data_IF_089602084535
#
_entry.id   IF_089602084535
#
_cell.length_a   1.000
_cell.length_b   1.000
_cell.length_c   1.000
_cell.angle_alpha   90.00
_cell.angle_beta   90.00
_cell.angle_gamma   90.00
#
_symmetry.space_group_name_H-M   'P 1'
#
loop_
_entity.id
_entity.type
_entity.pdbx_description
1 polymer ?
#
# COMPACT_ATOMS: atom_id res chain seq x y z
N UNK A 1 -65.07 12.40 38.33
CA UNK A 1 -63.98 11.10 37.76
C UNK A 1 -63.86 11.77 36.57
N UNK A 2 -64.55 12.11 35.61
CA UNK A 2 -63.99 12.59 34.24
C UNK A 2 -62.68 14.05 34.11
N UNK A 3 -62.91 14.89 35.22
CA UNK A 3 -62.25 15.92 35.17
C UNK A 3 -60.64 16.13 35.95
N UNK A 4 -61.03 14.75 36.58
CA UNK A 4 -59.76 14.71 37.68
C UNK A 4 -58.94 13.54 35.87
N UNK A 5 -58.88 12.78 35.46
CA UNK A 5 -58.32 12.08 34.19
C UNK A 5 -58.13 12.97 33.52
N UNK A 6 -58.52 14.33 32.91
CA UNK A 6 -57.93 14.87 32.22
C UNK A 6 -57.25 15.89 32.65
N UNK A 7 -57.25 16.45 33.95
CA UNK A 7 -56.10 17.37 34.87
C UNK A 7 -54.53 16.47 34.43
N UNK A 8 -54.99 14.88 34.88
CA UNK A 8 -54.21 14.13 35.30
C UNK A 8 -53.03 13.62 33.88
N UNK A 9 -54.05 13.31 32.62
CA UNK A 9 -53.69 12.98 31.30
C UNK A 9 -53.00 14.63 30.90
N UNK A 10 -53.39 15.86 31.28
CA UNK A 10 -52.80 17.13 30.96
C UNK A 10 -51.16 17.68 31.37
N UNK A 11 -51.17 16.70 32.88
CA UNK A 11 -49.62 16.99 33.38
C UNK A 11 -48.66 15.90 32.72
N UNK A 12 -49.66 14.53 32.43
CA UNK A 12 -48.14 13.63 31.85
C UNK A 12 -48.01 14.27 30.68
N UNK A 13 -48.78 14.88 29.61
CA UNK A 13 -48.57 15.27 28.37
C UNK A 13 -47.39 16.59 28.33
N UNK A 14 -47.67 17.54 29.48
CA UNK A 14 -46.62 18.82 29.90
C UNK A 14 -45.29 18.28 30.21
N UNK A 15 -45.17 16.97 30.86
CA UNK A 15 -43.71 16.41 31.55
C UNK A 15 -43.15 15.53 29.88
N UNK A 16 -44.45 15.08 28.91
CA UNK A 16 -43.99 14.42 28.27
C UNK A 16 -43.05 15.22 26.97
N UNK A 17 -43.88 16.49 26.92
CA UNK A 17 -43.48 17.73 26.21
C UNK A 17 -42.04 18.36 26.36
N UNK A 18 -41.62 18.39 28.34
CA UNK A 18 -40.33 18.70 28.50
C UNK A 18 -39.27 17.93 28.23
N UNK A 19 -39.33 17.12 28.38
CA UNK A 19 -38.60 15.85 28.21
C UNK A 19 -38.34 15.86 26.80
N UNK A 20 -39.31 16.02 25.59
CA UNK A 20 -39.10 15.97 24.18
C UNK A 20 -38.30 17.17 23.84
N UNK A 21 -38.22 18.36 24.41
CA UNK A 21 -37.78 19.38 24.07
C UNK A 21 -36.48 19.18 24.96
N UNK A 22 -36.18 18.85 26.16
CA UNK A 22 -34.61 18.51 26.30
C UNK A 22 -34.07 17.58 25.54
N UNK A 23 -34.77 16.32 25.38
CA UNK A 23 -33.99 15.33 24.38
C UNK A 23 -33.28 16.19 22.97
N UNK A 24 -34.59 17.09 22.13
CA UNK A 24 -34.31 17.87 21.28
C UNK A 24 -32.93 19.10 20.89
N UNK A 25 -33.04 19.54 22.79
CA UNK A 25 -31.99 19.91 22.83
C UNK A 25 -30.30 19.62 22.99
N UNK A 26 -30.75 18.10 23.44
CA UNK A 26 -29.39 17.77 23.65
C UNK A 26 -28.66 16.81 22.13
N UNK A 27 -29.67 16.51 21.45
CA UNK A 27 -29.65 15.97 19.82
C UNK A 27 -29.16 16.86 18.90
N UNK A 28 -29.31 18.61 19.21
CA UNK A 28 -29.10 19.56 18.55
C UNK A 28 -27.36 20.12 18.68
N UNK A 29 -27.58 19.62 20.42
CA UNK A 29 -25.75 19.56 20.42
C UNK A 29 -24.75 18.74 20.12
N UNK A 30 -25.23 17.46 20.06
CA UNK A 30 -24.47 16.37 19.78
C UNK A 30 -24.45 16.66 18.14
N UNK A 31 -25.52 16.64 17.56
CA UNK A 31 -25.23 16.94 16.09
C UNK A 31 -23.96 18.18 15.92
N UNK A 32 -24.20 19.38 16.42
CA UNK A 32 -22.89 20.08 16.13
C UNK A 32 -21.61 20.02 16.31
N UNK A 33 -21.43 18.55 17.57
CA UNK A 33 -20.55 18.19 17.98
C UNK A 33 -20.25 17.00 16.85
N UNK A 34 -20.78 16.05 16.51
CA UNK A 34 -20.91 15.09 15.34
C UNK A 34 -20.13 16.42 14.16
N UNK A 35 -20.82 17.01 13.72
CA UNK A 35 -20.51 17.96 12.63
C UNK A 35 -18.69 18.61 12.78
N UNK A 36 -18.52 19.03 13.93
CA UNK A 36 -17.12 19.80 13.85
C UNK A 36 -15.96 18.24 14.39
N UNK A 37 -16.75 17.12 15.20
CA UNK A 37 -15.37 16.05 14.47
C UNK A 37 -15.54 15.28 13.47
N UNK A 38 -16.68 15.92 12.85
CA UNK A 38 -16.17 14.98 11.03
C UNK A 38 -15.05 16.06 10.14
N UNK A 39 -15.37 17.69 10.68
CA UNK A 39 -14.47 18.26 10.15
C UNK A 39 -12.94 18.23 10.65
N UNK A 40 -12.58 17.80 11.74
CA UNK A 40 -11.21 17.51 12.42
C UNK A 40 -11.03 16.36 11.77
N UNK A 41 -11.92 15.19 11.74
CA UNK A 41 -11.39 14.14 11.27
C UNK A 41 -10.59 14.47 9.72
N UNK A 42 -11.56 15.13 8.94
CA UNK A 42 -11.06 15.47 7.56
C UNK A 42 -9.62 15.95 7.10
N UNK A 43 -9.44 16.94 8.16
CA UNK A 43 -8.72 18.30 8.32
C UNK A 43 -7.02 16.86 8.65
N UNK A 44 -7.31 16.09 9.54
CA UNK A 44 -6.21 15.49 9.93
C UNK A 44 -6.12 14.25 9.38
N UNK A 45 -7.01 13.56 8.21
CA UNK A 45 -6.72 12.97 6.54
C UNK A 45 -5.60 13.42 6.17
N UNK A 46 -5.95 14.79 5.75
CA UNK A 46 -5.54 15.69 4.93
C UNK A 46 -4.04 15.90 5.17
N UNK A 47 -3.62 16.27 6.40
CA UNK A 47 -2.80 16.34 6.84
C UNK A 47 -1.58 15.33 6.77
N UNK A 48 -2.33 13.87 7.36
CA UNK A 48 -1.71 12.61 7.73
C UNK A 48 -1.33 12.37 5.98
N UNK A 49 -1.89 12.60 4.78
CA UNK A 49 -1.97 12.59 3.42
C UNK A 49 -0.33 13.26 2.86
N UNK A 50 -0.82 14.69 3.46
CA UNK A 50 0.46 15.41 2.83
C UNK A 50 1.35 15.40 3.46
N UNK A 51 1.55 14.70 4.85
CA UNK A 51 2.95 14.07 5.71
C UNK A 51 3.53 12.99 4.86
N UNK A 52 2.56 11.64 4.50
CA UNK A 52 3.03 10.64 3.82
C UNK A 52 3.70 11.27 2.20
N UNK A 53 3.25 11.66 1.75
CA UNK A 53 3.43 12.50 0.04
C UNK A 53 5.05 13.39 0.92
N UNK A 54 5.45 13.76 1.66
CA UNK A 54 6.26 14.18 2.09
C UNK A 54 7.86 13.45 2.07
N UNK A 55 7.19 12.69 3.26
CA UNK A 55 8.36 11.63 3.51
C UNK A 55 8.13 10.61 2.02
N UNK A 56 7.60 10.32 1.57
CA UNK A 56 8.06 9.38 0.20
C UNK A 56 8.78 10.72 -0.62
N UNK A 57 8.77 12.01 -0.54
CA UNK A 57 9.45 12.63 -1.45
C UNK A 57 11.12 12.57 -0.88
N UNK A 58 11.11 12.61 0.79
CA UNK A 58 12.26 12.83 1.47
C UNK A 58 12.99 11.29 1.42
N UNK A 59 12.55 10.36 1.26
CA UNK A 59 12.62 9.38 1.23
C UNK A 59 13.29 8.71 -0.43
N UNK A 60 13.03 9.27 -1.34
CA UNK A 60 13.13 9.39 -2.64
C UNK A 60 14.62 10.42 -3.45
N UNK A 61 14.92 11.32 -2.74
CA UNK A 61 15.74 12.69 -2.39
C UNK A 61 16.90 12.01 -2.29
N UNK A 62 16.58 10.79 -0.53
CA UNK A 62 17.49 10.56 -0.39
C UNK A 62 18.14 9.22 -1.47
N UNK A 63 17.21 8.51 -1.57
CA UNK A 63 17.79 7.96 -2.43
C UNK A 63 18.41 7.48 -3.97
N UNK A 64 18.27 9.04 -4.24
CA UNK A 64 18.45 9.41 -6.15
C UNK A 64 19.69 9.26 -5.94
N UNK A 65 21.08 9.08 -5.67
CA UNK A 65 22.07 9.13 -5.98
C UNK A 65 22.72 7.06 -5.61
N UNK A 66 21.82 6.03 -5.31
CA UNK A 66 21.90 5.34 -4.72
C UNK A 66 21.44 4.33 -6.15
N UNK A 67 22.49 3.69 -6.44
CA UNK A 67 22.78 3.15 -7.73
C UNK A 67 22.69 1.61 -6.95
N UNK A 68 21.63 0.68 -8.18
CA UNK A 68 21.50 -0.60 -7.16
C UNK A 68 22.38 -2.02 -8.62
N UNK A 69 23.13 -2.65 -8.44
CA UNK A 69 23.74 -3.77 -9.66
C UNK A 69 23.38 -4.83 -8.76
N UNK A 70 22.36 -5.57 -9.97
CA UNK A 70 22.24 -7.08 -9.75
C UNK A 70 22.87 -7.99 -10.44
N UNK A 71 22.97 -9.06 -10.35
CA UNK A 71 23.78 -9.97 -11.05
C UNK A 71 25.40 -9.93 -10.59
N UNK A 72 26.10 -9.61 -9.66
CA UNK A 72 26.94 -9.54 -9.18
C UNK A 72 27.92 -10.83 -8.44
N UNK A 73 28.39 -11.67 -8.80
CA UNK A 73 28.53 -13.01 -7.92
C UNK A 73 29.19 -12.56 -6.73
N UNK A 74 28.60 -13.75 -5.98
CA UNK A 74 29.02 -13.30 -4.23
C UNK A 74 30.08 -13.57 -3.91
N UNK A 75 31.35 -14.04 -4.26
CA UNK A 75 32.71 -14.34 -4.54
C UNK A 75 33.16 -13.05 -4.83
N UNK A 76 33.18 -12.25 -4.76
CA UNK A 76 33.68 -10.85 -4.94
C UNK A 76 33.83 -10.19 -3.70
N UNK A 77 34.60 -10.16 -2.77
CA UNK A 77 34.72 -9.41 -1.83
C UNK A 77 34.78 -7.94 -1.70
N UNK A 78 35.71 -7.07 -2.89
CA UNK A 78 36.54 -6.20 -2.94
C UNK A 78 35.38 -5.47 -3.68
N UNK A 79 34.39 -4.62 -3.33
CA UNK A 79 33.83 -4.25 -4.20
C UNK A 79 33.99 -2.64 -4.54
N UNK A 80 34.67 -2.03 -4.32
CA UNK A 80 35.52 -0.64 -4.59
C UNK A 80 36.42 -0.91 -5.28
N UNK A 81 37.22 -2.31 -6.19
CA UNK A 81 37.93 -2.10 -7.05
C UNK A 81 37.00 -2.84 -7.69
N UNK A 82 35.99 -3.99 -7.58
CA UNK A 82 34.90 -4.54 -8.79
C UNK A 82 34.12 -3.55 -9.87
N UNK A 83 33.51 -2.91 -9.09
CA UNK A 83 32.66 -2.02 -8.96
C UNK A 83 33.25 -0.64 -10.30
N UNK A 84 34.31 -0.24 -10.22
CA UNK A 84 35.34 0.83 -11.19
C UNK A 84 35.40 -0.07 -12.20
N UNK A 85 36.34 -1.25 -12.30
CA UNK A 85 36.24 -2.16 -13.13
C UNK A 85 34.81 -2.30 -14.39
N UNK A 86 34.07 -3.05 -13.53
CA UNK A 86 32.64 -3.16 -14.34
C UNK A 86 32.23 -2.26 -15.42
N UNK A 87 32.02 -0.93 -14.35
CA UNK A 87 31.51 0.43 -15.09
C UNK A 87 32.61 0.45 -16.19
N UNK A 88 34.05 0.59 -16.41
CA UNK A 88 34.74 0.84 -17.25
C UNK A 88 34.59 -0.23 -18.30
N UNK A 89 34.55 -1.34 -18.17
CA UNK A 89 33.90 -2.16 -19.23
C UNK A 89 32.67 -2.07 -19.83
N UNK A 90 31.20 -1.07 -19.13
CA UNK A 90 29.95 -1.27 -19.27
C UNK A 90 30.19 0.45 -20.27
N UNK A 91 31.18 1.31 -20.06
CA UNK A 91 30.87 2.86 -20.41
C UNK A 91 32.24 3.10 -20.53
N UNK A 92 33.35 3.10 -21.15
CA UNK A 92 34.94 3.68 -21.81
C UNK A 92 34.85 4.42 -21.55
N UNK A 93 34.00 5.44 -22.20
CA UNK A 93 34.27 6.89 -21.81
C UNK A 93 34.04 7.45 -20.60
N UNK A 94 33.36 6.97 -19.45
CA UNK A 94 33.38 6.98 -18.25
C UNK A 94 34.70 7.89 -17.27
N UNK A 95 35.05 8.83 -17.36
CA UNK A 95 36.50 9.53 -16.68
C UNK A 95 36.48 8.85 -15.13
N UNK A 96 37.50 7.69 -15.13
CA UNK A 96 37.74 7.05 -13.83
C UNK A 96 37.68 7.99 -12.58
N UNK A 97 38.39 9.43 -12.82
CA UNK A 97 38.73 10.39 -11.72
C UNK A 97 37.49 10.89 -10.91
N UNK A 98 36.18 10.77 -11.94
CA UNK A 98 34.97 11.74 -12.06
C UNK A 98 34.28 10.76 -10.86
N UNK A 99 34.48 9.31 -10.14
CA UNK A 99 33.40 8.17 -9.65
C UNK A 99 33.89 8.40 -8.62
N UNK A 100 33.17 9.53 -7.76
CA UNK A 100 33.09 9.07 -6.57
C UNK A 100 32.24 8.18 -6.11
N UNK A 101 32.84 7.24 -5.00
CA UNK A 101 31.76 6.29 -4.63
C UNK A 101 31.85 6.12 -3.00
N UNK A 102 31.00 7.04 -2.41
CA UNK A 102 30.62 7.52 -0.95
C UNK A 102 30.39 6.07 -0.16
N UNK A 103 29.41 5.14 -0.53
CA UNK A 103 29.34 3.85 0.11
C UNK A 103 29.16 2.74 -0.30
N UNK A 104 29.92 1.61 -0.73
CA UNK A 104 29.83 0.41 -1.66
C UNK A 104 29.58 -0.52 -0.84
N UNK A 105 27.94 -0.99 -0.45
CA UNK A 105 28.01 -2.61 0.57
C UNK A 105 27.02 -3.02 -0.48
N UNK A 106 26.97 -4.77 -0.15
CA UNK A 106 25.78 -5.49 -0.20
C UNK A 106 24.91 -4.57 0.30
N UNK A 107 23.49 -5.44 -0.52
CA UNK A 107 21.96 -5.18 0.39
C UNK A 107 21.95 -5.72 1.46
N UNK A 108 21.43 -5.32 2.82
CA UNK A 108 21.04 -6.23 4.15
C UNK A 108 20.07 -6.83 3.60
N UNK A 109 19.83 -8.40 4.32
CA UNK A 109 18.92 -8.82 3.76
C UNK A 109 19.44 -10.51 4.12
N UNK A 110 18.60 -11.51 4.20
CA UNK A 110 18.68 -12.85 4.70
C UNK A 110 19.24 -13.53 3.35
N UNK A 111 20.24 -14.38 3.08
CA UNK A 111 20.60 -15.06 2.06
C UNK A 111 19.33 -15.28 1.06
N UNK A 112 18.95 -15.47 0.04
CA UNK A 112 17.97 -16.18 -1.00
C UNK A 112 18.54 -17.18 -1.57
N UNK A 113 18.27 -18.35 -1.23
CA UNK A 113 18.56 -19.74 -2.16
C UNK A 113 18.35 -19.58 -3.61
N UNK A 114 17.30 -19.02 -4.10
CA UNK A 114 16.33 -18.99 -5.21
C UNK A 114 16.77 -17.98 -6.38
N UNK A 115 17.97 -17.51 -6.20
CA UNK A 115 18.08 -16.38 -7.47
C UNK A 115 17.57 -15.10 -8.03
N UNK A 116 16.46 -15.52 -7.61
CA UNK A 116 15.62 -14.01 -8.35
C UNK A 116 15.86 -12.46 -7.12
N UNK A 117 16.38 -11.55 -7.71
CA UNK A 117 16.25 -10.32 -7.11
C UNK A 117 15.26 -10.10 -6.72
N UNK A 118 15.34 -9.15 -5.52
CA UNK A 118 14.07 -8.29 -4.93
C UNK A 118 13.72 -7.30 -5.37
N UNK A 119 12.43 -6.96 -5.97
CA UNK A 119 11.84 -5.94 -6.66
C UNK A 119 10.42 -5.93 -5.95
N UNK A 120 10.31 -4.76 -5.39
CA UNK A 120 9.33 -3.90 -4.57
C UNK A 120 9.09 -2.25 -5.06
N UNK A 121 8.16 -2.12 -5.51
CA UNK A 121 7.36 -0.57 -5.33
C UNK A 121 6.96 -0.43 -6.91
N UNK A 122 6.98 -1.46 -7.79
CA UNK A 122 6.09 -1.37 -9.23
C UNK A 122 4.94 -2.09 -9.56
N UNK A 123 3.95 -2.56 -8.63
CA UNK A 123 3.19 -3.86 -8.76
C UNK A 123 2.08 -2.96 -9.20
N UNK A 124 1.61 -1.70 -8.96
CA UNK A 124 0.57 -1.23 -8.91
C UNK A 124 0.25 -0.64 -10.45
N UNK A 125 1.28 -0.23 -11.48
CA UNK A 125 1.56 0.25 -12.65
C UNK A 125 1.67 -0.74 -13.17
N UNK A 126 2.18 -2.60 -12.95
CA UNK A 126 2.53 -3.61 -13.81
C UNK A 126 2.01 -3.93 -14.97
N UNK A 127 0.48 -3.46 -14.51
CA UNK A 127 -0.74 -4.59 -15.64
C UNK A 127 -0.42 -3.12 -17.07
N UNK A 128 -0.16 -1.99 -16.90
CA UNK A 128 0.02 -0.89 -17.31
C UNK A 128 1.35 -1.11 -18.01
N UNK A 129 2.27 -1.46 -17.88
CA UNK A 129 3.47 -1.38 -19.17
C UNK A 129 3.35 -2.62 -19.43
N UNK A 130 2.88 -4.32 -18.73
CA UNK A 130 2.57 -4.97 -19.55
C UNK A 130 1.87 -4.93 -20.84
N UNK A 131 0.72 -4.22 -21.12
CA UNK A 131 0.13 -3.76 -22.29
C UNK A 131 0.95 -2.96 -23.12
N UNK A 132 2.20 -1.86 -22.76
CA UNK A 132 2.64 -0.85 -23.17
C UNK A 132 3.74 -1.80 -24.16
N UNK A 133 4.12 -2.64 -23.64
CA UNK A 133 5.60 -3.57 -24.05
C UNK A 133 4.77 -4.92 -25.01
N UNK A 134 3.36 -5.32 -25.11
CA UNK A 134 2.68 -5.86 -25.83
C UNK A 134 2.60 -5.50 -27.29
N UNK A 135 2.48 -4.32 -27.01
CA UNK A 135 1.96 -2.70 -28.46
C UNK A 135 3.25 -2.29 -28.79
N UNK A 136 3.97 -2.92 -28.21
CA UNK A 136 5.88 -2.19 -28.42
C UNK A 136 5.73 -0.69 -27.93
N UNK A 137 5.02 0.12 -27.32
CA UNK A 137 5.05 0.69 -27.43
C UNK A 137 6.15 1.35 -26.11
N UNK A 138 7.10 2.77 -26.66
CA UNK A 138 7.84 2.84 -25.61
C UNK A 138 7.21 3.97 -24.70
N UNK A 139 8.11 3.55 -23.71
CA UNK A 139 7.79 4.35 -21.95
C UNK A 139 8.98 4.80 -21.41
N UNK A 140 9.19 5.31 -20.38
CA UNK A 140 9.61 5.84 -19.15
C UNK A 140 9.19 5.99 -18.17
N UNK A 141 10.38 5.97 -17.30
CA UNK A 141 9.78 6.20 -15.58
C UNK A 141 10.24 7.62 -15.46
N UNK A 142 9.21 8.39 -15.06
CA UNK A 142 9.36 9.78 -14.49
C UNK A 142 9.43 9.92 -12.89
N UNK A 143 9.88 10.92 -12.91
CA UNK A 143 10.18 12.02 -11.08
C UNK A 143 8.65 12.86 -11.28
N UNK A 144 8.13 13.02 -9.97
CA UNK A 144 8.29 11.73 -9.32
C UNK A 144 6.77 10.68 -9.73
N UNK A 145 7.20 9.40 -9.05
CA UNK A 145 6.27 8.08 -9.44
C UNK A 145 5.38 8.57 -11.18
N UNK A 146 5.96 8.26 -12.25
CA UNK A 146 4.93 8.62 -12.97
C UNK A 146 5.43 8.07 -14.31
N UNK A 147 4.40 7.28 -14.62
CA UNK A 147 4.97 6.37 -16.36
C UNK A 147 4.67 7.47 -17.41
N UNK A 148 5.57 8.13 -18.14
CA UNK A 148 5.47 8.26 -19.48
C UNK A 148 5.30 8.15 -20.57
N UNK A 149 4.85 8.15 -21.42
CA UNK A 149 4.41 7.67 -23.39
C UNK A 149 4.43 8.25 -24.08
N UNK A 150 4.67 7.78 -25.26
CA UNK A 150 4.16 8.31 -26.17
C UNK A 150 3.44 7.95 -27.52
N UNK A 151 2.07 7.88 -27.68
CA UNK A 151 1.30 7.18 -28.69
C UNK A 151 0.95 8.80 -29.59
N UNK A 152 0.55 8.31 -31.38
CA UNK A 152 0.34 9.05 -32.14
C UNK A 152 0.78 10.30 -31.72
N UNK A 153 1.99 11.06 -31.66
CA UNK A 153 2.50 12.08 -31.53
C UNK A 153 2.18 12.65 -30.32
N UNK A 154 1.26 12.16 -29.04
CA UNK A 154 0.92 12.75 -27.77
C UNK A 154 1.86 11.48 -26.79
N UNK A 155 2.48 12.83 -25.93
CA UNK A 155 2.49 12.19 -24.57
C UNK A 155 1.51 11.94 -23.21
N UNK A 156 1.37 10.85 -22.65
CA UNK A 156 0.89 10.93 -21.38
C UNK A 156 1.51 10.54 -20.68
N UNK A 157 1.23 10.51 -19.59
CA UNK A 157 2.03 11.09 -18.16
C UNK A 157 0.46 10.42 -17.22
N UNK A 158 0.99 9.21 -17.00
CA UNK A 158 0.06 8.29 -15.76
C UNK A 158 0.73 7.97 -14.46
N UNK A 159 -0.09 8.69 -13.41
CA UNK A 159 0.50 8.77 -11.94
C UNK A 159 -0.62 7.66 -11.31
N UNK A 160 -1.80 6.63 -11.35
CA UNK A 160 -2.22 5.78 -10.61
C UNK A 160 -2.15 4.34 -11.63
N UNK A 161 -2.87 3.56 -11.36
CA UNK A 161 -3.39 2.27 -12.04
C UNK A 161 -4.73 2.56 -13.01
N UNK A 162 -5.43 3.05 -12.58
CA UNK A 162 -7.39 3.43 -12.85
C UNK A 162 -6.86 4.38 -14.02
N UNK A 163 -6.14 5.08 -13.75
CA UNK A 163 -5.94 6.44 -14.70
C UNK A 163 -5.37 6.14 -15.98
N UNK A 164 -4.22 5.21 -15.88
CA UNK A 164 -3.72 4.71 -16.80
C UNK A 164 -4.61 3.48 -17.74
N UNK A 165 -5.46 2.54 -17.20
CA UNK A 165 -6.34 2.32 -18.10
C UNK A 165 -6.88 2.74 -18.79
N UNK A 166 -7.91 3.78 -17.95
CA UNK A 166 -8.41 4.86 -18.55
C UNK A 166 -8.28 5.53 -19.57
N UNK A 167 -6.71 5.79 -20.23
CA UNK A 167 -6.13 6.41 -20.56
C UNK A 167 -5.79 5.25 -22.09
N UNK A 168 -5.24 3.92 -21.97
CA UNK A 168 -5.58 3.04 -22.66
C UNK A 168 -6.58 2.98 -23.48
N UNK A 169 -7.58 2.63 -22.76
CA UNK A 169 -9.05 2.47 -23.34
C UNK A 169 -9.13 3.32 -24.12
N UNK A 170 -9.09 5.13 -23.84
CA UNK A 170 -9.31 5.82 -24.73
C UNK A 170 -8.58 5.86 -25.97
N UNK A 171 -7.29 5.67 -26.04
CA UNK A 171 -6.42 5.55 -27.24
C UNK A 171 -6.77 4.18 -28.20
N UNK A 172 -7.24 3.74 -27.20
CA UNK A 172 -8.15 2.35 -28.06
C UNK A 172 -7.35 1.03 -28.37
N UNK A 173 -5.90 1.18 -27.28
CA UNK A 173 -4.83 0.27 -26.87
C UNK A 173 -5.85 -1.03 -26.57
N UNK A 174 -6.79 -1.01 -25.36
CA UNK A 174 -7.76 -1.76 -24.99
C UNK A 174 -8.45 -2.09 -25.96
N UNK A 175 -9.11 -3.01 -26.49
CA UNK A 175 -10.48 -3.24 -26.90
C UNK A 175 -11.34 -3.13 -25.76
N UNK A 176 -12.34 -2.32 -26.45
CA UNK A 176 -13.73 -1.97 -25.10
C UNK A 176 -14.31 -3.51 -25.29
N UNK A 177 -14.18 -4.77 -24.47
CA UNK A 177 -15.02 -5.72 -24.11
C UNK A 177 -15.12 -6.05 -23.10
N UNK A 178 -16.34 -4.73 -23.16
CA UNK A 178 -17.80 -4.88 -22.38
C UNK A 178 -19.00 -4.18 -23.37
N UNK A 179 -18.89 -5.19 -24.46
CA UNK A 179 -20.35 -5.38 -25.14
C UNK A 179 -21.42 -6.25 -23.96
N UNK A 180 -22.00 -5.94 -23.86
CA UNK A 180 -23.03 -7.38 -23.58
C UNK A 180 -23.10 -7.95 -23.85
N UNK A 181 -23.22 -9.40 -24.22
CA UNK A 181 -23.30 -10.52 -24.73
C UNK A 181 -23.35 -12.18 -23.91
N UNK A 182 -24.14 -12.96 -23.69
CA UNK A 182 -24.26 -14.00 -23.05
C UNK A 182 -22.96 -15.62 -22.89
N UNK A 183 -22.88 -15.80 -21.24
CA UNK A 183 -21.69 -16.77 -22.17
C UNK A 183 -21.99 -18.21 -22.44
N UNK A 184 -20.84 -17.78 -23.52
CA UNK A 184 -20.08 -19.03 -24.00
C UNK A 184 -19.25 -19.82 -24.03
N UNK A 185 -19.17 -20.89 -23.43
CA UNK A 185 -18.31 -21.78 -22.56
C UNK A 185 -16.58 -21.79 -23.41
N UNK A 186 -15.39 -21.55 -22.65
CA UNK A 186 -14.61 -22.05 -23.21
C UNK A 186 -13.89 -22.68 -21.84
N UNK A 187 -12.91 -23.74 -21.91
CA UNK A 187 -12.88 -25.51 -20.88
C UNK A 187 -12.32 -24.70 -20.24
N UNK A 188 -12.40 -25.20 -19.12
CA UNK A 188 -11.56 -25.05 -17.62
C UNK A 188 -10.82 -26.12 -17.91
N UNK A 189 -9.55 -25.60 -17.92
CA UNK A 189 -8.05 -25.79 -17.10
C UNK A 189 -8.64 -25.74 -15.50
N UNK A 190 -7.67 -27.03 -14.90
CA UNK A 190 -7.91 -27.22 -13.72
C UNK A 190 -7.23 -26.32 -13.24
N UNK A 191 -7.63 -25.14 -12.45
CA UNK A 191 -7.49 -24.11 -11.28
C UNK A 191 -7.42 -25.36 -9.44
N UNK A 192 -5.42 -25.46 -9.75
CA UNK A 192 -5.02 -26.23 -8.06
C UNK A 192 -5.12 -25.03 -7.08
N UNK A 193 -6.07 -24.66 -6.50
CA UNK A 193 -5.91 -23.36 -5.65
C UNK A 193 -5.77 -24.29 -4.60
N UNK A 194 -4.71 -23.74 -3.92
CA UNK A 194 -4.68 -24.30 -2.28
C UNK A 194 -5.52 -23.22 -1.64
N UNK A 195 -6.46 -22.93 -1.66
CA UNK A 195 -7.19 -22.25 -0.61
C UNK A 195 -7.08 -23.23 0.99
N UNK A 196 -6.08 -22.65 1.53
CA UNK A 196 -6.18 -23.26 3.32
C UNK A 196 -6.56 -21.70 4.10
N UNK A 197 -6.56 -21.55 4.50
CA UNK A 197 -6.95 -19.98 5.49
C UNK A 197 -5.42 -19.84 5.58
N UNK A 198 -4.75 -18.99 5.38
CA UNK A 198 -3.73 -18.39 5.85
C UNK A 198 -3.13 -17.90 7.10
N UNK A 199 -3.19 -18.94 8.06
CA UNK A 199 -2.67 -18.53 9.21
C UNK A 199 -1.73 -17.38 9.47
N UNK A 200 -2.51 -16.05 10.02
CA UNK A 200 -1.85 -15.11 10.62
C UNK A 200 -0.65 -15.58 11.41
N UNK A 201 0.66 -15.04 11.14
CA UNK A 201 1.59 -15.20 11.70
C UNK A 201 2.23 -14.18 13.10
N UNK A 202 1.39 -14.03 13.50
CA UNK A 202 0.92 -12.98 15.12
C UNK A 202 0.41 -14.55 16.38
N UNK A 203 -0.03 -15.65 15.89
CA UNK A 203 -0.39 -16.64 16.74
C UNK A 203 0.37 -17.74 17.23
N UNK A 204 1.71 -17.48 17.07
CA UNK A 204 2.88 -18.48 17.71
C UNK A 204 3.42 -17.83 19.07
N UNK A 205 2.66 -17.34 19.85
CA UNK A 205 3.60 -17.38 21.24
C UNK A 205 3.16 -18.77 22.40
N UNK A 206 4.18 -19.04 22.62
CA UNK A 206 3.81 -20.29 23.56
C UNK A 206 3.77 -19.94 24.69
N UNK A 207 2.23 -19.77 25.71
CA UNK A 207 1.96 -19.39 26.72
C UNK A 207 3.32 -20.60 27.69
N UNK A 208 3.86 -19.74 28.07
CA UNK A 208 4.86 -20.93 29.08
C UNK A 208 4.19 -21.36 30.20
N UNK A 209 3.72 -22.39 30.45
CA UNK A 209 3.53 -23.42 31.12
C UNK A 209 4.20 -23.03 32.58
N UNK A 210 3.81 -22.18 33.57
CA UNK A 210 4.81 -22.12 34.92
C UNK A 210 4.37 -23.73 35.59
N UNK A 211 5.33 -24.18 35.58
CA UNK A 211 5.74 -25.60 36.24
C UNK A 211 5.79 -25.40 37.47
N UNK A 212 4.67 -25.71 38.11
CA UNK A 212 4.68 -25.86 39.47
C UNK A 212 5.23 -26.81 39.95
N UNK A 213 6.71 -26.33 41.02
CA UNK A 213 7.28 -27.78 41.49
C UNK A 213 6.33 -27.79 42.70
N UNK A 214 5.75 -29.48 42.48
CA UNK A 214 5.36 -29.76 43.60
C UNK A 214 6.58 -30.39 44.55
N UNK A 215 6.66 -29.68 46.10
CA UNK A 215 7.85 -29.51 46.83
C UNK A 215 7.06 -30.80 47.95
N UNK A 216 7.32 -32.11 47.62
CA UNK A 216 6.51 -33.10 48.44
C UNK A 216 8.08 -33.85 49.29
N UNK A 217 7.85 -33.37 50.62
CA UNK A 217 8.92 -34.06 51.79
C UNK A 217 9.19 -35.20 51.30
N UNK A 218 10.65 -35.16 51.49
CA UNK A 218 11.87 -36.28 52.55
C UNK A 218 12.12 -35.63 53.65
N UNK A 219 11.33 -35.79 54.91
CA UNK A 219 11.96 -36.20 56.21
C UNK A 219 11.77 -37.33 56.49
N UNK A 220 12.80 -37.96 57.37
CA UNK A 220 12.69 -38.98 58.40
C UNK A 220 12.52 -40.61 57.08
N UNK A 221 13.49 -41.07 58.20
CA UNK A 221 14.62 -41.34 59.11
C UNK A 221 15.50 -42.33 58.54
#
# INVERSE_FOLDING_TARGET
>A
MSAYITAQLTREIRELGHRTDQVESKLDEVVVQVNAHEASIVRLSAQHDDLLERLEDYENRSRRNNIRIRGLSEDVKDLHTAIPALLATLVPELPKDRLELDRVHRALGPRRDSGIPRDIRRRALRPITQLLQQHKILYHWGFPFKLTFSYNNKQHVVKSSEEGLSVLRALRIIGNEIATGSPSVLPSLPCVSPQGPLATLWEQTPLRTTRRQDVEDGFNT
#
